data_IF_834234248895
#
_entry.id   IF_834234248895
#
_cell.length_a   1.000
_cell.length_b   1.000
_cell.length_c   1.000
_cell.angle_alpha   90.00
_cell.angle_beta   90.00
_cell.angle_gamma   90.00
#
_symmetry.space_group_name_H-M   'P 1'
#
loop_
_entity.id
_entity.type
_entity.pdbx_description
1 polymer ?
#
# COMPACT_ATOMS: atom_id res chain seq x y z
N UNK A 1 -22.89 -35.46 1.31
CA UNK A 1 -24.40 -34.27 0.86
C UNK A 1 -23.26 -33.23 0.36
N UNK A 2 -23.63 -32.91 -0.48
CA UNK A 2 -22.58 -32.73 -1.70
C UNK A 2 -22.01 -30.63 -1.24
N UNK A 3 -20.68 -30.36 -2.03
CA UNK A 3 -19.91 -28.73 -2.03
C UNK A 3 -20.36 -28.38 -3.01
N UNK A 4 -21.79 -28.66 -3.51
CA UNK A 4 -22.38 -27.45 -4.55
C UNK A 4 -23.25 -27.03 -3.96
N UNK A 5 -23.95 -26.91 -2.21
CA UNK A 5 -24.30 -26.16 -2.05
C UNK A 5 -24.09 -24.86 -0.66
N UNK A 6 -22.88 -24.88 -1.35
CA UNK A 6 -21.86 -23.58 -0.51
C UNK A 6 -21.79 -22.58 -1.83
N UNK A 7 -21.69 -22.71 -3.05
CA UNK A 7 -21.08 -21.71 -4.30
C UNK A 7 -21.81 -21.55 -5.30
N UNK A 8 -22.90 -22.55 -5.14
CA UNK A 8 -23.84 -22.41 -6.42
C UNK A 8 -24.69 -21.05 -6.81
N UNK A 9 -25.43 -20.61 -5.83
CA UNK A 9 -26.81 -19.59 -5.92
C UNK A 9 -25.71 -18.14 -5.43
N UNK A 10 -24.93 -17.56 -5.93
CA UNK A 10 -24.60 -15.82 -5.97
C UNK A 10 -25.40 -15.34 -6.71
N UNK A 11 -25.24 -15.50 -8.04
CA UNK A 11 -26.32 -14.86 -8.94
C UNK A 11 -27.67 -14.46 -8.50
N UNK A 12 -28.36 -15.38 -8.33
CA UNK A 12 -30.37 -15.61 -8.20
C UNK A 12 -30.11 -14.50 -6.84
N UNK A 13 -29.61 -14.28 -5.62
CA UNK A 13 -29.68 -13.18 -4.69
C UNK A 13 -29.67 -11.95 -4.75
N UNK A 14 -28.53 -11.72 -5.80
CA UNK A 14 -29.04 -10.32 -6.55
C UNK A 14 -30.10 -9.67 -7.59
N UNK A 15 -30.90 -11.14 -7.83
CA UNK A 15 -32.56 -10.86 -8.35
C UNK A 15 -33.43 -10.60 -7.61
N UNK A 16 -33.20 -10.68 -6.41
CA UNK A 16 -34.78 -10.81 -5.24
C UNK A 16 -34.07 -9.60 -4.18
N UNK A 17 -33.89 -8.58 -4.11
CA UNK A 17 -34.35 -7.56 -3.25
C UNK A 17 -34.92 -6.67 -3.58
N UNK A 18 -35.88 -6.20 -2.43
CA UNK A 18 -36.72 -5.47 -2.52
C UNK A 18 -36.48 -4.00 -2.88
N UNK A 19 -37.22 -2.94 -3.08
CA UNK A 19 -36.72 -1.55 -3.33
C UNK A 19 -36.86 -0.63 -2.08
N UNK A 20 -35.70 -0.26 -1.33
CA UNK A 20 -35.69 0.15 -0.74
C UNK A 20 -35.64 2.15 -0.93
N UNK A 21 -36.41 2.96 -0.08
CA UNK A 21 -36.60 4.44 -0.30
C UNK A 21 -35.79 4.93 0.02
N UNK A 22 -35.36 5.76 -1.16
CA UNK A 22 -34.34 7.28 -1.11
C UNK A 22 -34.58 7.78 0.30
N UNK A 23 -33.42 8.38 1.12
CA UNK A 23 -33.33 9.22 1.96
C UNK A 23 -31.93 10.23 2.13
N UNK A 24 -32.32 10.73 1.24
CA UNK A 24 -31.25 12.35 0.79
C UNK A 24 -30.86 13.13 2.78
N UNK A 25 -30.14 12.87 3.12
CA UNK A 25 -29.97 13.74 4.13
C UNK A 25 -28.98 15.33 3.73
N UNK A 26 -29.72 16.41 2.84
CA UNK A 26 -29.05 17.49 2.98
C UNK A 26 -29.02 18.46 4.68
N UNK A 27 -28.50 18.56 5.23
CA UNK A 27 -28.46 20.20 6.13
C UNK A 27 -28.14 21.24 5.99
N UNK A 28 -29.06 22.34 6.01
CA UNK A 28 -28.88 23.92 6.21
C UNK A 28 -30.46 23.93 7.04
N UNK A 29 -29.72 24.97 8.56
CA UNK A 29 -31.31 25.50 9.12
C UNK A 29 -31.45 26.75 8.81
N UNK A 30 -32.47 26.76 9.54
CA UNK A 30 -32.82 28.20 9.74
C UNK A 30 -34.02 28.31 10.97
N UNK A 31 -34.45 29.51 11.68
CA UNK A 31 -34.78 29.61 12.89
C UNK A 31 -36.02 29.88 13.28
N UNK A 32 -36.99 29.36 14.06
CA UNK A 32 -38.03 28.97 14.49
C UNK A 32 -38.65 29.00 16.01
N UNK A 33 -38.54 30.04 16.63
CA UNK A 33 -38.93 30.85 18.33
C UNK A 33 -40.07 29.77 18.58
N UNK A 34 -40.02 29.29 19.96
CA UNK A 34 -41.35 29.16 21.13
C UNK A 34 -42.23 29.88 20.94
N UNK A 35 -43.28 29.40 21.19
CA UNK A 35 -44.36 29.99 22.73
C UNK A 35 -45.50 30.64 22.46
N UNK A 36 -46.49 30.09 23.01
CA UNK A 36 -48.14 30.26 22.94
C UNK A 36 -48.56 31.26 23.75
N UNK A 37 -49.81 31.79 22.77
CA UNK A 37 -51.27 32.64 23.69
C UNK A 37 -51.12 33.72 24.33
N UNK A 38 -52.58 33.82 23.43
CA UNK A 38 -53.06 35.26 24.49
C UNK A 38 -54.05 36.35 23.97
N UNK A 39 -55.45 36.06 23.69
CA UNK A 39 -56.04 36.95 23.19
C UNK A 39 -56.65 37.88 24.41
N UNK A 40 -56.80 39.13 24.26
CA UNK A 40 -57.92 39.67 24.07
C UNK A 40 -57.35 41.60 24.42
N UNK A 41 -58.58 42.32 23.81
CA UNK A 41 -58.40 43.87 24.33
C UNK A 41 -58.64 44.85 23.41
N UNK A 42 -59.92 45.28 23.25
CA UNK A 42 -59.70 46.52 22.05
C UNK A 42 -59.84 47.74 23.32
N UNK A 43 -59.77 48.48 22.69
CA UNK A 43 -60.36 50.27 23.04
C UNK A 43 -58.96 51.04 24.03
N UNK A 44 -58.61 52.25 23.37
CA UNK A 44 -59.17 53.46 24.36
C UNK A 44 -57.55 54.51 24.24
N UNK A 45 -57.57 55.39 24.01
CA UNK A 45 -57.27 56.80 24.20
C UNK A 45 -55.73 56.72 24.50
N UNK A 46 -55.18 58.19 23.69
CA UNK A 46 -54.89 59.49 24.06
C UNK A 46 -53.46 59.32 24.60
N UNK A 47 -52.39 60.59 23.81
CA UNK A 47 -51.89 61.70 24.95
C UNK A 47 -50.66 61.22 24.67
N UNK A 48 -49.70 62.35 23.88
CA UNK A 48 -48.41 62.81 23.91
C UNK A 48 -46.48 62.20 24.39
N UNK A 49 -46.31 63.06 23.39
CA UNK A 49 -44.87 63.03 23.92
C UNK A 49 -43.81 62.28 25.26
N UNK A 50 -43.39 61.28 24.53
CA UNK A 50 -42.39 60.40 25.63
C UNK A 50 -41.30 60.44 25.15
N UNK A 51 -39.89 61.21 24.95
CA UNK A 51 -39.12 60.24 24.11
C UNK A 51 -38.18 59.54 23.83
N UNK A 52 -38.14 58.43 22.70
CA UNK A 52 -37.31 57.77 22.75
C UNK A 52 -35.89 58.19 22.81
N UNK A 53 -35.51 57.42 23.80
CA UNK A 53 -34.08 57.49 24.14
C UNK A 53 -33.59 56.86 22.95
N UNK A 54 -33.12 58.25 22.29
CA UNK A 54 -32.29 57.96 21.26
C UNK A 54 -30.64 57.26 21.47
N UNK A 55 -31.04 56.12 21.53
CA UNK A 55 -29.44 55.29 21.59
C UNK A 55 -28.72 54.83 20.18
N UNK A 56 -28.75 56.23 19.49
CA UNK A 56 -28.01 56.64 18.04
C UNK A 56 -26.86 56.91 19.07
N UNK A 57 -25.61 56.60 18.56
CA UNK A 57 -24.31 57.43 18.48
C UNK A 57 -23.92 57.03 20.22
N UNK A 58 -23.64 56.30 20.99
CA UNK A 58 -22.17 56.26 21.54
C UNK A 58 -21.20 55.90 20.54
N UNK A 59 -20.26 56.52 20.15
CA UNK A 59 -19.06 55.98 19.74
C UNK A 59 -18.12 55.70 20.81
N UNK A 60 -18.00 54.30 20.76
CA UNK A 60 -17.52 53.10 21.41
C UNK A 60 -16.13 54.20 21.79
N UNK A 61 -16.22 54.06 23.04
CA UNK A 61 -14.40 55.14 23.73
C UNK A 61 -13.40 54.23 22.93
N UNK A 62 -12.31 54.59 22.61
CA UNK A 62 -11.35 53.83 21.84
C UNK A 62 -10.88 52.44 22.95
N UNK A 63 -10.87 52.22 23.68
CA UNK A 63 -11.04 51.45 24.65
C UNK A 63 -12.17 50.18 24.28
N UNK A 64 -13.62 50.50 24.20
CA UNK A 64 -14.00 49.69 23.77
C UNK A 64 -14.30 48.94 22.69
N UNK A 65 -13.75 49.68 21.48
CA UNK A 65 -13.53 49.71 20.51
C UNK A 65 -12.69 48.30 20.00
N UNK A 66 -11.64 48.12 20.83
CA UNK A 66 -10.66 47.59 20.93
C UNK A 66 -10.79 46.13 21.95
N UNK A 67 -11.72 46.71 22.70
CA UNK A 67 -12.45 45.10 23.50
C UNK A 67 -13.40 44.40 22.17
N UNK A 68 -13.67 44.89 21.32
CA UNK A 68 -14.43 44.28 20.03
C UNK A 68 -13.64 43.58 19.32
N UNK A 69 -12.61 44.53 18.85
CA UNK A 69 -11.66 43.44 18.30
C UNK A 69 -11.42 42.74 18.63
N UNK A 70 -10.50 42.59 20.35
CA UNK A 70 -10.18 41.94 20.58
C UNK A 70 -11.06 40.28 20.61
N UNK A 71 -12.74 40.33 21.17
CA UNK A 71 -13.77 39.39 21.50
C UNK A 71 -13.64 38.95 19.95
N UNK A 72 -13.20 39.56 18.92
CA UNK A 72 -14.16 39.15 17.35
C UNK A 72 -13.13 38.40 17.12
N UNK A 73 -11.52 38.75 17.24
CA UNK A 73 -10.22 38.23 17.22
C UNK A 73 -10.62 36.89 17.92
N UNK A 74 -10.81 36.59 18.97
CA UNK A 74 -10.95 35.33 20.27
C UNK A 74 -12.02 34.39 19.67
N UNK A 75 -13.25 34.90 18.84
CA UNK A 75 -14.05 34.11 17.97
C UNK A 75 -13.39 33.32 17.12
N UNK A 76 -12.71 34.08 16.18
CA UNK A 76 -12.06 33.61 15.02
C UNK A 76 -10.85 32.71 15.20
N UNK A 77 -10.04 33.29 16.57
CA UNK A 77 -9.32 32.18 17.09
C UNK A 77 -9.88 30.74 17.38
N UNK A 78 -11.18 30.44 18.28
CA UNK A 78 -12.10 29.35 18.59
C UNK A 78 -12.21 28.58 17.63
N UNK A 79 -12.89 29.23 16.37
CA UNK A 79 -13.66 28.66 15.20
C UNK A 79 -12.28 27.98 14.35
N UNK A 80 -11.50 28.49 14.51
CA UNK A 80 -9.90 28.10 13.86
C UNK A 80 -9.68 26.62 14.15
N UNK A 81 -9.66 26.75 16.02
CA UNK A 81 -9.11 25.46 16.53
C UNK A 81 -9.88 24.73 16.32
N UNK A 82 -11.12 24.24 16.58
CA UNK A 82 -12.12 23.53 15.73
C UNK A 82 -12.20 23.00 14.97
N UNK A 83 -12.03 23.85 14.14
CA UNK A 83 -11.68 23.45 12.41
C UNK A 83 -9.94 22.52 12.28
N UNK A 84 -9.02 23.01 13.03
CA UNK A 84 -8.12 22.42 13.40
C UNK A 84 -7.87 20.93 13.70
N UNK A 85 -8.86 21.25 14.84
CA UNK A 85 -9.53 19.23 15.42
C UNK A 85 -9.51 18.78 14.92
N UNK A 86 -10.62 19.50 13.88
CA UNK A 86 -11.81 17.93 13.06
C UNK A 86 -11.03 18.07 11.62
N UNK A 87 -10.25 18.70 11.36
CA UNK A 87 -8.91 18.38 10.51
C UNK A 87 -8.20 17.18 10.59
N UNK A 88 -7.06 17.37 11.86
CA UNK A 88 -6.46 16.39 12.47
C UNK A 88 -7.13 14.92 13.24
N UNK A 89 -8.23 14.92 13.37
CA UNK A 89 -9.18 13.59 13.26
C UNK A 89 -8.93 13.20 12.19
N UNK A 90 -9.42 14.09 10.99
CA UNK A 90 -10.06 13.01 9.64
C UNK A 90 -8.12 13.07 8.77
N UNK A 91 -7.07 13.45 9.40
CA UNK A 91 -5.87 13.21 9.08
C UNK A 91 -5.99 11.92 9.55
N UNK A 92 -5.84 11.56 10.79
CA UNK A 92 -5.53 10.81 11.21
C UNK A 92 -6.30 9.21 10.99
N UNK A 93 -7.34 9.77 10.63
CA UNK A 93 -7.96 8.64 10.23
C UNK A 93 -7.64 8.00 8.79
N UNK A 94 -7.42 8.89 8.08
CA UNK A 94 -6.80 8.59 6.72
C UNK A 94 -5.15 8.44 6.22
N UNK A 95 -4.32 8.45 7.48
CA UNK A 95 -3.28 8.55 7.73
C UNK A 95 -3.30 6.17 8.08
N UNK A 96 -4.10 6.36 8.77
CA UNK A 96 -4.47 5.19 9.50
C UNK A 96 -5.28 3.92 8.26
N UNK A 97 -6.00 4.43 7.84
CA UNK A 97 -6.35 3.52 6.19
C UNK A 97 -5.21 3.75 4.97
N UNK A 98 -4.23 4.72 5.26
CA UNK A 98 -3.21 4.22 4.40
C UNK A 98 -2.39 3.66 4.77
N UNK A 99 -1.87 3.30 6.11
CA UNK A 99 -1.16 2.43 6.74
C UNK A 99 -1.95 1.12 6.17
N UNK A 100 -2.76 0.67 6.54
CA UNK A 100 -3.61 -0.44 6.36
C UNK A 100 -3.42 -0.41 4.84
N UNK A 101 -3.42 0.10 3.80
CA UNK A 101 -3.81 -0.05 2.53
C UNK A 101 -1.90 -0.69 2.31
N UNK A 102 -1.12 0.34 3.07
CA UNK A 102 0.17 0.37 2.52
C UNK A 102 0.38 -1.61 2.94
N UNK A 103 0.29 -1.44 4.61
CA UNK A 103 0.95 -3.09 4.37
C UNK A 103 0.33 -4.12 4.00
N UNK A 104 -1.13 -4.12 3.36
CA UNK A 104 -1.74 -5.12 2.60
C UNK A 104 -1.08 -4.99 1.20
N UNK A 105 -0.49 -4.19 0.61
CA UNK A 105 0.03 -3.91 -0.77
C UNK A 105 1.09 -4.78 -0.23
N UNK A 106 2.00 -4.25 0.81
CA UNK A 106 3.22 -5.20 0.73
C UNK A 106 3.54 -6.42 1.06
N UNK A 107 2.35 -6.88 1.60
CA UNK A 107 2.04 -8.34 1.81
C UNK A 107 1.54 -8.73 0.71
N UNK A 108 1.18 -8.17 -0.55
CA UNK A 108 0.60 -8.74 -1.61
C UNK A 108 2.17 -9.19 -2.50
N UNK A 109 3.08 -7.57 -2.24
CA UNK A 109 4.17 -8.11 -3.23
C UNK A 109 4.87 -8.81 -2.48
N UNK A 110 4.96 -9.54 -1.21
CA UNK A 110 5.98 -10.46 -0.52
C UNK A 110 5.56 -11.86 -1.63
N UNK A 111 4.08 -12.08 -1.38
CA UNK A 111 3.53 -13.01 -1.94
C UNK A 111 3.75 -13.07 -3.52
N UNK A 112 4.17 -12.11 -4.15
CA UNK A 112 4.07 -11.97 -5.68
C UNK A 112 5.35 -11.99 -5.72
N UNK A 113 6.57 -11.66 -5.15
CA UNK A 113 7.92 -11.78 -4.72
C UNK A 113 7.92 -13.52 -4.50
N UNK A 114 7.36 -14.46 -4.03
CA UNK A 114 7.73 -15.76 -4.00
C UNK A 114 7.12 -16.49 -4.85
N UNK A 115 6.19 -15.94 -5.77
CA UNK A 115 5.29 -16.52 -7.45
C UNK A 115 6.50 -16.31 -8.12
N UNK A 116 7.37 -15.34 -8.09
CA UNK A 116 8.49 -15.09 -9.21
C UNK A 116 9.68 -16.15 -8.85
N UNK A 117 9.97 -16.22 -7.92
CA UNK A 117 10.85 -17.11 -6.87
C UNK A 117 11.04 -18.49 -7.34
N UNK A 118 9.22 -18.59 -7.50
CA UNK A 118 9.05 -20.05 -7.60
C UNK A 118 9.58 -20.20 -9.56
N UNK A 119 8.78 -19.54 -10.14
CA UNK A 119 8.62 -19.49 -11.53
C UNK A 119 10.05 -19.67 -12.26
N UNK A 120 11.20 -18.99 -11.54
CA UNK A 120 12.52 -18.56 -11.67
C UNK A 120 12.81 -20.54 -11.90
N UNK A 121 12.42 -20.80 -10.57
CA UNK A 121 13.46 -22.46 -10.35
C UNK A 121 12.68 -23.27 -11.08
N UNK A 122 11.27 -23.20 -11.62
CA UNK A 122 10.38 -24.18 -12.40
C UNK A 122 11.02 -23.94 -14.12
N UNK A 123 11.44 -22.66 -14.13
CA UNK A 123 12.47 -21.88 -15.22
C UNK A 123 13.73 -22.76 -15.85
N UNK A 124 14.87 -23.13 -14.73
CA UNK A 124 16.11 -23.23 -14.07
C UNK A 124 15.41 -24.87 -14.40
N UNK A 125 14.87 -25.44 -14.22
CA UNK A 125 14.31 -26.59 -13.72
C UNK A 125 14.02 -27.12 -15.56
N UNK A 126 13.18 -26.58 -16.21
CA UNK A 126 12.81 -26.59 -17.57
C UNK A 126 13.94 -26.95 -18.52
N UNK A 127 14.98 -25.53 -18.55
CA UNK A 127 16.07 -25.80 -18.97
C UNK A 127 17.18 -26.88 -18.50
N UNK A 128 17.28 -27.04 -17.58
CA UNK A 128 18.43 -28.23 -17.16
C UNK A 128 17.01 -29.46 -18.00
N UNK A 129 15.83 -29.67 -17.95
CA UNK A 129 15.34 -30.58 -18.73
C UNK A 129 15.29 -30.99 -20.30
N UNK A 130 15.21 -29.61 -20.91
CA UNK A 130 15.75 -29.61 -22.09
C UNK A 130 17.17 -29.77 -22.44
N UNK A 131 17.79 -29.45 -22.24
CA UNK A 131 19.21 -29.94 -22.25
C UNK A 131 19.33 -31.55 -22.01
N UNK A 132 19.10 -31.96 -21.29
CA UNK A 132 18.91 -33.62 -20.99
C UNK A 132 18.42 -34.02 -22.51
N UNK A 133 17.12 -33.19 -22.99
CA UNK A 133 16.34 -33.81 -24.16
C UNK A 133 17.53 -33.53 -25.47
N UNK A 134 17.98 -32.78 -25.65
CA UNK A 134 18.29 -32.25 -26.42
C UNK A 134 19.83 -33.00 -26.66
N UNK A 135 20.57 -33.62 -25.22
CA UNK A 135 21.37 -34.78 -25.11
C UNK A 135 20.69 -36.26 -26.31
N UNK A 136 19.80 -36.45 -25.58
CA UNK A 136 19.09 -37.63 -25.44
C UNK A 136 18.43 -38.02 -27.11
N UNK A 137 18.21 -36.29 -27.55
CA UNK A 137 17.76 -36.35 -29.25
C UNK A 137 19.04 -36.65 -30.27
N UNK A 138 20.71 -36.11 -29.47
CA UNK A 138 21.46 -36.48 -30.71
C UNK A 138 21.65 -37.76 -30.30
N UNK A 139 22.13 -37.98 -29.34
CA UNK A 139 21.81 -40.18 -29.15
C UNK A 139 21.05 -40.50 -29.72
N UNK A 140 19.93 -40.29 -29.94
CA UNK A 140 18.95 -41.09 -30.90
C UNK A 140 19.03 -41.06 -32.27
N UNK A 141 19.84 -39.79 -32.43
CA UNK A 141 19.97 -38.78 -34.27
C UNK A 141 21.33 -40.05 -34.47
N UNK A 142 22.25 -40.40 -33.51
CA UNK A 142 23.26 -41.40 -33.65
C UNK A 142 22.91 -42.62 -33.69
N UNK A 143 22.28 -43.13 -32.84
CA UNK A 143 21.79 -44.59 -32.63
C UNK A 143 21.20 -44.95 -34.37
N UNK A 144 19.92 -44.14 -34.76
CA UNK A 144 19.08 -44.19 -36.19
C UNK A 144 20.31 -44.41 -37.25
N UNK A 145 21.28 -43.67 -37.07
CA UNK A 145 22.40 -44.06 -38.11
C UNK A 145 22.64 -45.10 -38.36
N UNK A 146 22.49 -46.14 -39.24
CA UNK A 146 22.36 -47.74 -39.32
C UNK A 146 23.45 -48.33 -38.83
N UNK A 147 23.35 -49.65 -38.20
CA UNK A 147 23.99 -50.09 -37.40
C UNK A 147 24.89 -51.02 -38.32
N UNK A 148 25.28 -50.44 -39.72
CA UNK A 148 26.28 -50.92 -40.40
C UNK A 148 27.29 -49.85 -40.70
N UNK A 149 27.14 -48.55 -40.09
CA UNK A 149 27.87 -47.07 -39.76
C UNK A 149 29.19 -47.72 -39.10
N UNK A 150 29.79 -48.36 -39.19
CA UNK A 150 31.11 -48.31 -38.15
C UNK A 150 31.57 -46.65 -37.56
N UNK A 151 31.55 -46.43 -36.59
CA UNK A 151 32.34 -45.41 -36.09
C UNK A 151 33.64 -45.21 -35.83
N UNK A 152 34.33 -45.42 -36.49
CA UNK A 152 35.95 -45.25 -37.11
C UNK A 152 36.21 -43.93 -36.19
N UNK A 153 36.00 -43.79 -35.15
CA UNK A 153 36.64 -42.53 -34.35
C UNK A 153 38.38 -42.35 -34.92
N UNK A 154 38.70 -41.37 -35.06
CA UNK A 154 40.46 -40.98 -35.94
C UNK A 154 41.30 -41.30 -34.16
N UNK A 155 42.06 -41.93 -34.50
CA UNK A 155 42.67 -42.42 -33.34
C UNK A 155 43.58 -41.39 -32.35
N UNK A 156 44.38 -40.77 -33.31
CA UNK A 156 44.87 -39.12 -33.11
C UNK A 156 44.12 -37.78 -32.25
N UNK A 157 42.70 -37.70 -32.75
CA UNK A 157 42.10 -36.82 -31.82
C UNK A 157 41.09 -37.36 -31.23
N UNK A 158 40.66 -38.51 -30.18
CA UNK A 158 40.19 -39.21 -29.90
C UNK A 158 40.13 -38.52 -28.61
N UNK A 159 41.13 -38.45 -27.85
CA UNK A 159 41.75 -38.36 -26.73
C UNK A 159 41.25 -36.70 -26.54
N UNK A 160 42.19 -35.81 -27.46
CA UNK A 160 41.80 -34.26 -27.42
C UNK A 160 39.89 -34.01 -27.21
N UNK A 161 39.25 -34.80 -28.52
CA UNK A 161 37.79 -34.71 -27.81
C UNK A 161 36.86 -34.93 -27.28
N UNK A 162 37.52 -35.89 -26.17
CA UNK A 162 36.94 -36.66 -25.09
C UNK A 162 37.35 -35.60 -23.43
N UNK A 163 38.44 -35.07 -23.79
CA UNK A 163 38.68 -34.08 -22.60
C UNK A 163 38.43 -32.62 -22.51
N UNK A 164 37.82 -32.40 -24.17
CA UNK A 164 37.12 -30.86 -24.46
C UNK A 164 35.63 -31.49 -24.05
N UNK A 165 35.01 -32.62 -24.45
CA UNK A 165 33.71 -32.95 -23.96
C UNK A 165 33.91 -33.18 -22.59
N UNK A 166 34.42 -33.86 -22.11
CA UNK A 166 34.54 -33.51 -19.95
C UNK A 166 34.49 -32.41 -19.69
N UNK A 167 35.57 -31.24 -19.98
CA UNK A 167 35.82 -29.70 -19.71
C UNK A 167 34.28 -28.98 -20.39
N UNK A 168 33.81 -29.12 -21.30
CA UNK A 168 32.37 -28.95 -21.34
C UNK A 168 30.87 -29.15 -20.69
N UNK A 169 31.20 -30.33 -20.09
CA UNK A 169 30.49 -30.76 -19.28
C UNK A 169 30.59 -30.00 -17.83
N UNK A 170 32.10 -30.32 -17.14
CA UNK A 170 32.57 -29.55 -15.81
C UNK A 170 31.92 -28.04 -15.98
N UNK A 171 31.71 -27.46 -17.06
CA UNK A 171 31.85 -25.81 -17.05
C UNK A 171 30.84 -25.72 -17.05
N UNK A 172 29.60 -26.62 -17.84
CA UNK A 172 27.78 -26.44 -17.88
C UNK A 172 27.33 -26.84 -16.56
N UNK A 173 27.86 -27.87 -15.90
CA UNK A 173 27.49 -28.05 -14.51
C UNK A 173 27.78 -27.38 -13.61
N UNK A 174 29.20 -26.18 -13.90
CA UNK A 174 29.48 -25.63 -12.84
C UNK A 174 28.55 -24.50 -12.91
N UNK A 175 28.42 -23.26 -14.03
CA UNK A 175 27.04 -22.49 -14.70
C UNK A 175 25.84 -22.71 -13.79
N UNK A 176 25.17 -23.77 -14.01
CA UNK A 176 23.68 -24.27 -13.59
C UNK A 176 23.99 -24.49 -12.30
N UNK A 177 24.71 -25.01 -10.98
CA UNK A 177 24.89 -24.55 -9.95
C UNK A 177 25.31 -23.28 -9.71
N UNK A 178 26.13 -22.12 -10.32
CA UNK A 178 25.64 -21.02 -9.73
C UNK A 178 24.83 -20.16 -10.21
N UNK A 179 24.10 -20.66 -11.44
CA UNK A 179 22.86 -19.76 -11.39
C UNK A 179 21.88 -20.19 -10.43
N UNK A 180 21.34 -21.27 -10.10
CA UNK A 180 20.51 -22.32 -8.65
C UNK A 180 21.05 -21.37 -7.59
N UNK A 181 22.39 -21.58 -7.34
CA UNK A 181 22.80 -21.34 -5.72
C UNK A 181 22.43 -19.10 -6.11
N UNK A 182 22.88 -18.54 -7.07
CA UNK A 182 22.51 -17.31 -7.02
C UNK A 182 20.40 -16.85 -7.30
N UNK A 183 19.95 -18.09 -7.80
CA UNK A 183 18.49 -17.94 -7.53
C UNK A 183 17.87 -18.06 -5.88
N UNK A 184 18.45 -18.96 -5.36
CA UNK A 184 17.96 -19.37 -4.01
C UNK A 184 18.95 -18.20 -2.91
N UNK A 185 20.17 -17.12 -3.51
CA UNK A 185 20.63 -16.43 -2.30
C UNK A 185 19.57 -15.71 -2.80
N UNK A 186 19.13 -15.11 -3.85
CA UNK A 186 17.90 -13.94 -3.94
C UNK A 186 16.79 -14.64 -3.09
N UNK A 187 16.30 -15.42 -3.41
CA UNK A 187 15.39 -15.70 -2.97
C UNK A 187 15.21 -15.30 -1.30
N UNK A 188 16.02 -16.25 -0.77
CA UNK A 188 17.15 -15.54 0.62
C UNK A 188 17.00 -13.99 1.11
N UNK A 189 17.45 -13.75 0.29
CA UNK A 189 17.84 -12.21 0.97
C UNK A 189 16.18 -11.55 0.41
N UNK A 190 15.77 -12.09 -0.50
CA UNK A 190 14.34 -10.93 -0.08
C UNK A 190 13.44 -11.63 1.13
N UNK A 191 13.42 -13.22 1.48
CA UNK A 191 12.86 -13.51 2.71
C UNK A 191 13.65 -12.86 3.59
N UNK A 192 14.28 -12.24 3.79
CA UNK A 192 15.28 -12.07 5.13
C UNK A 192 14.47 -10.58 4.85
N UNK A 193 14.77 -9.89 4.22
CA UNK A 193 14.13 -8.20 3.97
C UNK A 193 12.88 -8.45 4.42
N UNK A 194 11.79 -9.26 3.90
CA UNK A 194 10.17 -9.61 4.81
C UNK A 194 10.75 -9.59 6.19
N UNK A 195 11.18 -10.34 6.11
CA UNK A 195 11.57 -10.76 8.27
C UNK A 195 11.94 -9.27 8.53
N UNK A 196 13.08 -8.85 8.10
CA UNK A 196 13.31 -7.44 8.85
C UNK A 196 12.47 -6.40 9.31
N UNK A 197 11.84 -5.99 7.85
CA UNK A 197 10.68 -5.57 7.58
C UNK A 197 9.32 -5.55 9.15
N UNK A 198 9.28 -7.24 8.59
CA UNK A 198 8.38 -6.80 10.14
C UNK A 198 8.50 -6.99 11.29
N UNK A 199 9.69 -7.24 12.23
CA UNK A 199 10.37 -6.98 13.22
C UNK A 199 10.66 -5.73 13.36
N UNK A 200 11.04 -4.87 11.98
CA UNK A 200 11.04 -3.17 12.38
C UNK A 200 10.00 -2.46 12.68
N UNK A 201 8.88 -2.62 11.97
CA UNK A 201 7.39 -2.66 12.16
C UNK A 201 7.25 -2.62 13.37
N UNK A 202 7.50 -3.89 14.43
CA UNK A 202 7.01 -4.30 15.80
C UNK A 202 8.09 -3.16 16.76
N UNK A 203 9.10 -3.04 16.57
CA UNK A 203 10.02 -2.26 17.02
C UNK A 203 9.53 -0.25 17.04
N UNK A 204 8.92 -0.13 16.10
CA UNK A 204 8.40 0.99 15.49
C UNK A 204 7.37 1.38 16.67
N UNK A 205 6.88 0.76 17.11
CA UNK A 205 5.40 0.96 17.91
C UNK A 205 5.23 0.85 19.40
N UNK A 206 6.92 1.57 19.63
CA UNK A 206 6.61 2.09 20.91
C UNK A 206 6.40 3.88 21.18
N UNK A 207 5.54 4.06 22.17
CA UNK A 207 5.26 5.62 22.02
C UNK A 207 6.38 6.07 22.44
N UNK A 208 7.32 6.72 22.02
CA UNK A 208 7.98 8.12 22.81
C UNK A 208 7.22 9.08 23.17
N UNK A 209 7.03 8.69 24.39
CA UNK A 209 6.45 9.68 25.30
C UNK A 209 7.60 11.42 25.05
N UNK A 210 7.37 11.81 24.28
CA UNK A 210 7.91 13.13 24.26
C UNK A 210 7.13 13.77 24.43
N UNK A 211 6.70 14.55 26.28
CA UNK A 211 5.48 15.49 26.23
C UNK A 211 6.37 16.75 25.87
N UNK A 212 5.98 17.54 25.07
CA UNK A 212 5.81 18.91 24.59
C UNK A 212 5.83 19.30 26.39
N UNK A 213 6.93 20.43 26.57
CA UNK A 213 6.95 21.03 27.51
C UNK A 213 5.84 22.08 27.65
N UNK A 214 5.24 22.39 28.90
CA UNK A 214 4.16 22.90 29.63
C UNK A 214 4.58 24.33 28.87
N UNK A 215 5.74 24.50 28.32
CA UNK A 215 6.34 25.95 28.22
C UNK A 215 5.56 25.89 26.67
N UNK A 216 5.83 25.03 25.61
CA UNK A 216 5.59 25.09 24.24
C UNK A 216 4.54 25.32 23.97
N UNK A 217 3.54 24.60 24.99
CA UNK A 217 1.86 24.75 25.06
C UNK A 217 1.51 25.86 25.59
N UNK A 218 1.80 26.84 26.09
CA UNK A 218 1.59 27.85 26.92
C UNK A 218 1.85 29.06 25.94
N UNK A 219 2.43 28.78 24.62
CA UNK A 219 2.53 29.46 23.47
C UNK A 219 1.07 29.64 22.97
N UNK A 220 0.82 28.60 22.89
CA UNK A 220 -0.91 28.15 21.62
C UNK A 220 -2.00 28.59 22.70
N UNK A 221 -2.25 28.66 24.01
CA UNK A 221 -3.21 28.93 24.90
C UNK A 221 -3.74 30.56 24.59
N UNK A 222 -4.28 31.00 24.54
CA UNK A 222 -5.00 32.35 24.08
C UNK A 222 -5.63 32.40 25.06
N UNK A 223 -6.73 32.07 25.66
CA UNK A 223 -7.62 31.59 26.09
C UNK A 223 -7.36 30.77 27.76
N UNK A 224 -7.16 31.48 28.97
CA UNK A 224 -7.38 30.79 29.97
C UNK A 224 -8.67 29.60 30.81
N UNK A 225 -9.34 29.56 29.65
CA UNK A 225 -10.58 28.22 29.71
C UNK A 225 -10.07 27.41 29.22
N UNK A 226 -10.90 25.98 30.35
CA UNK A 226 -10.41 25.09 29.95
C UNK A 226 -10.80 24.29 28.93
N UNK A 227 -11.58 25.05 27.83
CA UNK A 227 -12.17 24.19 26.57
C UNK A 227 -11.22 24.65 25.52
N UNK A 228 -10.18 25.19 25.58
CA UNK A 228 -9.51 25.99 24.95
C UNK A 228 -8.29 24.95 25.37
N UNK A 229 -7.97 24.96 26.46
CA UNK A 229 -6.64 23.44 26.88
C UNK A 229 -7.04 22.32 26.10
N UNK A 230 -8.10 22.12 26.31
CA UNK A 230 -8.49 20.52 26.27
C UNK A 230 -8.29 20.50 24.17
N UNK A 231 -8.88 21.41 23.45
CA UNK A 231 -9.01 21.43 21.96
C UNK A 231 -7.35 21.51 22.11
N UNK A 232 -6.75 22.21 22.12
CA UNK A 232 -4.68 22.32 21.93
C UNK A 232 -4.28 21.27 22.34
N UNK A 233 -4.93 20.17 23.85
CA UNK A 233 -4.32 19.23 23.95
C UNK A 233 -4.36 17.76 22.75
N UNK A 234 -5.48 18.35 22.28
CA UNK A 234 -6.44 16.85 21.50
C UNK A 234 -5.02 17.28 20.22
N UNK A 235 -4.83 18.72 19.61
CA UNK A 235 -4.18 19.11 18.45
C UNK A 235 -3.13 18.71 18.42
N UNK A 236 -2.13 18.91 19.91
CA UNK A 236 -1.08 18.08 20.08
C UNK A 236 -0.97 16.83 19.67
N UNK A 237 -1.81 15.63 20.35
CA UNK A 237 -1.99 14.65 20.66
C UNK A 237 -2.09 14.19 19.22
N UNK A 238 -2.99 14.69 18.70
CA UNK A 238 -3.34 14.52 16.95
C UNK A 238 -1.73 14.39 16.26
N UNK A 239 -1.30 15.58 16.48
CA UNK A 239 -0.26 15.90 15.46
C UNK A 239 0.84 15.04 16.00
N UNK A 240 1.40 14.89 17.08
CA UNK A 240 2.41 13.87 17.31
C UNK A 240 2.17 12.30 16.92
N UNK A 241 0.56 11.91 17.00
CA UNK A 241 0.34 10.66 16.25
C UNK A 241 0.41 10.13 14.66
N UNK A 242 -0.15 11.68 13.85
CA UNK A 242 0.17 11.97 12.68
C UNK A 242 1.43 11.92 12.10
N UNK A 243 2.69 12.43 13.05
CA UNK A 243 3.84 12.74 12.85
C UNK A 243 4.62 11.14 13.04
N UNK A 244 4.15 10.41 13.72
CA UNK A 244 4.33 8.70 13.66
C UNK A 244 4.12 7.80 12.77
N UNK A 245 2.69 8.43 12.37
CA UNK A 245 1.87 7.82 11.06
C UNK A 245 2.53 7.56 9.69
N UNK A 246 3.16 9.10 9.79
CA UNK A 246 3.85 9.70 8.35
C UNK A 246 5.22 8.82 8.21
N UNK A 247 6.12 8.98 9.51
CA UNK A 247 7.79 7.94 9.92
C UNK A 247 7.01 6.34 9.19
N UNK A 248 5.72 5.77 9.47
CA UNK A 248 5.42 4.27 9.52
C UNK A 248 5.22 4.29 7.71
N UNK A 249 4.36 5.52 7.71
CA UNK A 249 3.61 5.73 6.15
C UNK A 249 5.02 5.43 5.07
N UNK A 250 6.17 6.21 5.29
CA UNK A 250 7.60 6.52 4.62
C UNK A 250 8.23 5.44 4.56
N UNK A 251 8.74 4.84 5.82
CA UNK A 251 9.21 3.33 5.93
C UNK A 251 8.31 2.57 4.96
N UNK A 252 7.29 2.31 5.24
CA UNK A 252 6.25 1.35 4.43
C UNK A 252 6.60 1.65 2.55
N UNK A 253 6.14 2.84 2.40
CA UNK A 253 6.75 3.74 0.96
C UNK A 253 7.78 3.05 0.36
N UNK A 254 9.17 3.24 1.61
CA UNK A 254 10.44 3.19 0.56
C UNK A 254 10.72 1.26 0.68
N UNK A 255 10.47 0.47 1.42
CA UNK A 255 10.05 -0.88 1.50
C UNK A 255 9.63 -1.22 0.32
N UNK A 256 7.86 -0.99 -0.18
CA UNK A 256 7.48 -0.72 -1.17
C UNK A 256 8.20 -0.77 -2.15
N UNK A 257 9.36 0.57 -2.58
CA UNK A 257 9.96 0.94 -3.33
C UNK A 257 10.80 -0.29 -4.03
N UNK A 258 11.35 -0.59 -2.72
CA UNK A 258 12.76 -1.51 -2.83
C UNK A 258 12.14 -2.71 -3.43
N UNK A 259 11.46 -3.09 -2.99
CA UNK A 259 10.54 -4.45 -3.05
C UNK A 259 10.50 -5.02 -4.78
N UNK A 260 9.27 -3.72 -5.26
CA UNK A 260 9.25 -3.35 -6.84
C UNK A 260 10.49 -3.67 -7.37
N UNK A 261 11.44 -2.56 -7.27
CA UNK A 261 12.81 -2.40 -8.11
C UNK A 261 13.43 -3.66 -7.84
N UNK A 262 13.33 -4.63 -7.00
CA UNK A 262 14.21 -6.32 -6.72
C UNK A 262 12.90 -7.27 -7.69
N UNK A 263 12.04 -6.37 -7.67
CA UNK A 263 10.82 -7.53 -8.46
C UNK A 263 11.57 -7.38 -9.80
N UNK A 264 11.50 -6.26 -10.46
CA UNK A 264 11.24 -5.59 -11.55
C UNK A 264 12.40 -6.49 -12.01
N UNK A 265 14.13 -6.26 -11.64
CA UNK A 265 14.89 -7.27 -11.94
C UNK A 265 14.96 -8.23 -12.03
N UNK A 266 14.34 -9.13 -11.17
CA UNK A 266 13.77 -10.49 -11.58
C UNK A 266 13.28 -11.07 -12.40
N UNK A 267 12.11 -10.08 -12.51
CA UNK A 267 11.15 -10.33 -13.69
C UNK A 267 12.34 -10.53 -15.24
N UNK A 268 13.03 -9.35 -15.58
CA UNK A 268 14.16 -9.32 -16.50
C UNK A 268 14.91 -10.37 -16.73
N UNK A 269 14.91 -10.83 -15.65
CA UNK A 269 15.85 -12.29 -15.75
C UNK A 269 14.83 -13.81 -15.79
N UNK A 270 13.60 -13.31 -15.62
CA UNK A 270 12.63 -14.51 -15.84
C UNK A 270 12.00 -14.41 -17.48
N UNK A 271 11.82 -13.17 -18.08
CA UNK A 271 12.04 -13.12 -19.24
C UNK A 271 13.02 -13.13 -20.01
N UNK A 272 14.53 -13.39 -19.87
CA UNK A 272 15.59 -14.19 -20.66
C UNK A 272 15.89 -15.54 -20.17
N UNK A 273 15.71 -15.96 -19.18
CA UNK A 273 15.53 -17.21 -19.10
C UNK A 273 14.48 -17.79 -19.78
N UNK A 274 13.17 -17.60 -20.00
CA UNK A 274 11.98 -17.83 -20.55
C UNK A 274 11.89 -17.92 -22.09
N UNK A 275 13.00 -16.98 -22.45
CA UNK A 275 13.49 -17.01 -23.71
C UNK A 275 14.31 -18.21 -24.36
N UNK A 276 14.85 -18.46 -23.57
CA UNK A 276 16.06 -18.99 -23.43
C UNK A 276 15.43 -20.31 -23.24
N UNK A 277 14.90 -21.06 -22.54
CA UNK A 277 13.53 -21.87 -22.70
C UNK A 277 13.24 -22.46 -24.13
N UNK A 278 12.08 -21.47 -24.45
CA UNK A 278 11.43 -21.44 -25.42
C UNK A 278 11.93 -22.13 -26.88
N UNK A 279 13.46 -20.99 -26.74
CA UNK A 279 14.06 -20.96 -28.07
C UNK A 279 15.34 -22.57 -28.04
N UNK A 280 15.28 -22.98 -26.89
CA UNK A 280 15.46 -25.07 -26.38
C UNK A 280 14.51 -25.43 -27.00
N UNK A 281 13.01 -25.29 -26.66
CA UNK A 281 11.88 -26.24 -26.81
C UNK A 281 11.87 -26.38 -28.38
N UNK A 282 11.87 -24.81 -29.25
CA UNK A 282 11.48 -25.18 -30.06
C UNK A 282 12.83 -25.80 -31.37
N UNK A 283 13.51 -26.00 -30.97
CA UNK A 283 15.41 -26.60 -31.30
C UNK A 283 14.97 -27.90 -31.17
N UNK A 284 14.33 -28.42 -29.65
CA UNK A 284 14.58 -29.90 -29.83
C UNK A 284 13.23 -30.24 -30.57
N UNK A 285 12.16 -29.48 -30.63
CA UNK A 285 11.13 -29.84 -31.51
C UNK A 285 11.78 -30.34 -33.17
N UNK A 286 12.75 -29.35 -33.29
CA UNK A 286 13.21 -29.50 -34.96
C UNK A 286 14.18 -30.46 -35.06
N UNK A 287 14.14 -30.77 -34.06
CA UNK A 287 15.76 -32.10 -33.91
C UNK A 287 15.14 -33.30 -33.84
N UNK A 288 13.89 -33.83 -33.48
CA UNK A 288 13.07 -34.94 -33.09
C UNK A 288 12.28 -34.81 -34.19
N UNK A 289 11.89 -33.97 -34.49
CA UNK A 289 11.14 -33.79 -36.07
C UNK A 289 12.46 -34.32 -37.69
N UNK A 290 13.73 -34.05 -37.62
CA UNK A 290 14.67 -34.44 -38.36
C UNK A 290 14.65 -36.29 -37.58
N UNK A 291 14.29 -36.70 -37.12
CA UNK A 291 15.07 -38.21 -36.54
C UNK A 291 13.62 -38.99 -36.82
N UNK A 292 14.08 -39.74 -38.37
CA UNK A 292 13.11 -40.90 -39.06
C UNK A 292 13.92 -41.65 -39.58
#
# INVERSE_FOLDING_TARGET
MGRNALFGNAAERVRQAPPAQAGGYERSGSYGQSGAGGASGAYGGGGEQGGYGSYNDRQLTAEEQEEEDVTASKQEIKFMKQQDVSSTRNALRLAQQAEETGRDTLARLGAQGERIHNTERNLDLASSQNRIAEEKARELKTLNKSMFAMHVANPFTSNSRREERDRKIMETHQSEREARDASRKAAWETQARGQAFSQGAAATGKPGGGKGTLADRAKYQFEADSDDDDMENEIDGNLDALHGAAKRLNALGRAMGDEVDTQNRHIERITGKTDKVDDQIAMNRARLDRIH
#
